data_IF_409971718225
#
_entry.id   IF_409971718225
#
_cell.length_a   1.000
_cell.length_b   1.000
_cell.length_c   1.000
_cell.angle_alpha   90.00
_cell.angle_beta   90.00
_cell.angle_gamma   90.00
#
_symmetry.space_group_name_H-M   'P 1'
#
loop_
_entity.id
_entity.type
_entity.pdbx_description
1 polymer ?
#
# COMPACT_ATOMS: atom_id res chain seq x y z
N UNK A 1 -22.33 -12.28 6.18
CA UNK A 1 -20.77 -12.34 6.18
C UNK A 1 -20.85 -13.70 6.59
N UNK A 2 -19.95 -14.85 5.84
CA UNK A 2 -20.15 -16.37 6.50
C UNK A 2 -18.87 -16.03 7.46
N UNK A 3 -18.72 -17.31 8.47
CA UNK A 3 -17.87 -17.36 8.82
C UNK A 3 -16.06 -16.98 8.54
N UNK A 4 -16.05 -17.95 7.22
CA UNK A 4 -15.15 -18.26 6.31
C UNK A 4 -14.64 -16.76 5.60
N UNK A 5 -15.92 -15.84 5.45
CA UNK A 5 -15.79 -14.60 4.69
C UNK A 5 -14.79 -14.22 5.50
N UNK A 6 -15.77 -13.65 6.94
CA UNK A 6 -14.83 -12.81 8.07
C UNK A 6 -13.43 -13.28 7.97
N UNK A 7 -12.97 -14.64 8.45
CA UNK A 7 -11.22 -14.91 8.30
C UNK A 7 -11.04 -14.19 7.35
N UNK A 8 -11.19 -14.48 6.13
CA UNK A 8 -10.57 -14.25 4.37
C UNK A 8 -10.55 -12.61 5.01
N UNK A 9 -11.15 -11.78 5.04
CA UNK A 9 -11.05 -10.26 5.54
C UNK A 9 -9.93 -9.86 6.40
N UNK A 10 -9.91 -10.84 7.41
CA UNK A 10 -9.03 -10.84 8.39
C UNK A 10 -7.85 -11.00 7.92
N UNK A 11 -7.08 -12.01 7.03
CA UNK A 11 -6.45 -12.18 6.36
C UNK A 11 -5.50 -11.43 4.99
N UNK A 12 -6.49 -11.01 4.71
CA UNK A 12 -6.25 -10.11 3.83
C UNK A 12 -5.45 -9.19 4.59
N UNK A 13 -5.95 -8.12 5.70
CA UNK A 13 -5.49 -7.26 6.22
C UNK A 13 -4.37 -7.35 6.97
N UNK A 14 -4.21 -8.50 7.83
CA UNK A 14 -3.07 -9.41 8.51
C UNK A 14 -1.58 -8.98 7.60
N UNK A 15 -2.34 -10.03 6.51
CA UNK A 15 -0.79 -10.03 5.18
C UNK A 15 -0.49 -8.90 4.47
N UNK A 16 -1.23 -7.92 4.42
CA UNK A 16 -0.83 -6.54 3.90
C UNK A 16 -0.59 -5.71 4.82
N UNK A 17 -0.30 -5.99 6.12
CA UNK A 17 0.04 -5.34 7.15
C UNK A 17 1.42 -5.81 7.33
N UNK A 18 1.60 -6.90 7.09
CA UNK A 18 3.25 -7.79 7.77
C UNK A 18 3.91 -7.63 6.29
N UNK A 19 3.46 -6.91 5.22
CA UNK A 19 4.34 -7.16 3.93
C UNK A 19 5.17 -5.42 4.93
N UNK A 20 4.05 -4.38 5.00
CA UNK A 20 5.35 -3.25 5.51
C UNK A 20 5.68 -3.80 6.51
N UNK A 21 5.26 -4.37 7.49
CA UNK A 21 6.57 -4.67 8.63
C UNK A 21 7.80 -5.56 7.99
N UNK A 22 7.66 -6.21 7.33
CA UNK A 22 8.51 -6.82 7.16
C UNK A 22 9.55 -5.88 6.22
N UNK A 23 9.23 -5.65 5.67
CA UNK A 23 10.56 -3.96 4.64
C UNK A 23 10.57 -3.19 5.49
N UNK A 24 10.13 -2.95 6.55
CA UNK A 24 10.42 -2.06 7.74
C UNK A 24 11.90 -2.52 8.36
N UNK A 25 11.45 -4.13 8.84
CA UNK A 25 12.41 -4.56 9.61
C UNK A 25 13.78 -5.42 9.09
N UNK A 26 13.66 -5.39 7.57
CA UNK A 26 14.40 -5.55 6.03
C UNK A 26 15.43 -4.35 6.83
N UNK A 27 14.69 -3.03 6.40
CA UNK A 27 15.88 -2.01 6.42
C UNK A 27 16.65 -1.85 8.27
N UNK A 28 16.16 -2.21 9.12
CA UNK A 28 16.53 -1.93 10.08
C UNK A 28 17.47 -3.07 10.18
N UNK A 29 17.93 -4.00 9.66
CA UNK A 29 18.75 -5.35 9.67
C UNK A 29 19.85 -4.73 8.73
N UNK A 30 19.59 -3.87 7.95
CA UNK A 30 20.53 -3.53 6.52
C UNK A 30 21.54 -2.38 7.98
N UNK A 31 20.69 -1.64 8.49
CA UNK A 31 21.04 -0.67 9.10
C UNK A 31 22.11 -1.05 10.16
N UNK A 32 21.74 -2.47 10.80
CA UNK A 32 22.71 -3.24 12.21
C UNK A 32 23.97 -3.85 11.05
N UNK A 33 23.86 -4.34 9.66
CA UNK A 33 25.06 -4.65 9.37
C UNK A 33 24.41 -6.33 9.01
N UNK A 34 23.04 -6.59 8.92
CA UNK A 34 23.27 -7.87 8.84
C UNK A 34 22.30 -8.27 7.46
N UNK A 35 22.87 -7.99 6.26
CA UNK A 35 22.35 -8.88 4.51
C UNK A 35 21.62 -9.49 4.71
N UNK A 36 21.93 -10.32 5.28
CA UNK A 36 21.61 -11.59 5.09
C UNK A 36 19.79 -12.04 5.54
N UNK A 37 20.10 -11.06 6.91
CA UNK A 37 18.83 -11.36 7.44
C UNK A 37 17.65 -10.29 6.79
N UNK A 38 17.92 -9.29 5.74
CA UNK A 38 17.36 -8.23 5.62
C UNK A 38 16.99 -9.13 4.44
N UNK A 39 17.95 -9.93 3.36
CA UNK A 39 17.65 -10.48 2.04
C UNK A 39 15.86 -11.49 2.79
N UNK A 40 16.59 -12.24 3.59
CA UNK A 40 15.52 -13.18 4.20
C UNK A 40 14.13 -12.63 4.72
N UNK A 41 13.98 -11.65 5.69
CA UNK A 41 12.63 -10.82 5.70
C UNK A 41 12.05 -9.87 4.45
N UNK A 42 12.55 -9.38 3.17
CA UNK A 42 12.04 -9.03 2.12
C UNK A 42 11.34 -10.34 1.59
N UNK A 43 12.21 -11.33 1.47
CA UNK A 43 11.63 -12.48 1.05
C UNK A 43 10.56 -13.31 1.52
N UNK A 44 9.76 -13.23 2.63
CA UNK A 44 8.96 -13.42 3.72
C UNK A 44 7.75 -12.14 3.65
N UNK A 45 8.69 -10.99 3.08
CA UNK A 45 7.24 -9.53 2.58
C UNK A 45 6.97 -10.30 1.30
N UNK A 46 7.42 -10.48 0.24
CA UNK A 46 6.94 -10.86 -1.17
C UNK A 46 5.87 -12.21 -0.99
N UNK A 47 6.03 -13.16 -0.03
CA UNK A 47 5.69 -14.10 0.19
C UNK A 47 4.41 -13.74 0.94
N UNK A 48 4.16 -12.66 1.82
CA UNK A 48 2.62 -12.09 2.13
C UNK A 48 2.03 -11.18 1.10
N UNK A 49 2.81 -10.97 0.97
CA UNK A 49 2.03 -10.51 -0.94
C UNK A 49 1.29 -11.49 -1.33
N UNK A 50 1.51 -12.66 -1.82
CA UNK A 50 1.20 -13.27 -2.47
C UNK A 50 0.04 -14.10 -1.69
N UNK A 51 -0.39 -14.30 -0.83
CA UNK A 51 -1.14 -14.76 0.14
C UNK A 51 -2.09 -13.49 0.02
N UNK A 52 -1.83 -12.26 0.00
CA UNK A 52 -2.84 -11.04 0.14
C UNK A 52 -3.79 -11.36 -1.26
N UNK A 53 -2.72 -11.37 -1.92
CA UNK A 53 -2.98 -11.62 -3.28
C UNK A 53 -3.98 -12.32 -3.71
N UNK A 54 -3.77 -13.52 -3.32
CA UNK A 54 -4.56 -14.75 -3.72
C UNK A 54 -5.99 -14.38 -2.77
N UNK A 55 -5.88 -14.00 -1.36
CA UNK A 55 -7.39 -13.79 -0.57
C UNK A 55 -8.27 -12.53 -1.25
N UNK A 56 -7.48 -11.75 -1.70
CA UNK A 56 -7.88 -10.95 -2.41
C UNK A 56 -9.39 -11.12 -4.04
N UNK A 57 -8.52 -12.04 -4.46
CA UNK A 57 -9.56 -12.76 -5.70
C UNK A 57 -10.31 -13.77 -5.11
N UNK A 58 -10.46 -14.81 -3.98
CA UNK A 58 -11.11 -15.11 -3.92
C UNK A 58 -12.14 -14.70 -2.96
N UNK A 59 -12.02 -13.46 -2.21
CA UNK A 59 -13.16 -12.51 -1.45
C UNK A 59 -13.71 -11.73 -2.46
N UNK A 60 -13.69 -11.69 -4.35
CA UNK A 60 -14.11 -11.00 -5.48
C UNK A 60 -13.53 -9.42 -5.34
N UNK A 61 -12.70 -9.05 -4.54
CA UNK A 61 -12.17 -7.42 -4.67
C UNK A 61 -11.64 -7.25 -6.68
N UNK A 62 -11.37 -8.41 -7.30
CA UNK A 62 -10.60 -8.04 -8.26
C UNK A 62 -11.88 -8.42 -9.46
N UNK A 63 -11.86 -7.57 -9.99
CA UNK A 63 -13.05 -6.93 -11.13
C UNK A 63 -12.46 -7.05 -12.56
N UNK A 64 -13.10 -6.76 -13.71
CA UNK A 64 -11.99 -6.41 -14.99
C UNK A 64 -11.13 -5.51 -14.59
N UNK A 65 -10.30 -5.59 -15.11
CA UNK A 65 -8.83 -4.57 -15.85
C UNK A 65 -9.22 -3.05 -15.59
N UNK A 66 -10.11 -2.83 -16.39
CA UNK A 66 -11.05 -1.22 -16.29
C UNK A 66 -11.31 -0.96 -15.14
N UNK A 67 -12.33 -1.95 -15.02
CA UNK A 67 -12.77 -1.49 -13.39
C UNK A 67 -11.99 -1.62 -12.00
N UNK A 68 -10.90 -2.27 -11.87
CA UNK A 68 -9.57 -2.11 -11.06
C UNK A 68 -8.90 -0.88 -10.97
N UNK A 69 -8.79 -0.75 -12.67
CA UNK A 69 -7.92 1.02 -12.58
C UNK A 69 -8.94 2.17 -11.99
N UNK A 70 -10.09 2.27 -12.49
CA UNK A 70 -11.17 2.96 -12.12
C UNK A 70 -11.27 3.19 -10.79
N UNK A 71 -11.32 2.00 -10.03
CA UNK A 71 -11.52 1.76 -8.42
C UNK A 71 -10.25 2.37 -7.79
N UNK A 72 -8.72 2.04 -8.65
CA UNK A 72 -7.61 2.68 -7.75
C UNK A 72 -7.46 3.80 -7.96
N UNK A 73 -7.94 4.42 -9.52
CA UNK A 73 -7.22 5.88 -9.69
C UNK A 73 -8.46 6.32 -8.89
N UNK A 74 -9.45 6.39 -7.97
CA UNK A 74 -10.37 7.15 -7.03
C UNK A 74 -9.48 7.24 -5.71
N UNK A 75 -9.29 6.55 -5.17
CA UNK A 75 -8.14 5.90 -4.18
C UNK A 75 -7.37 6.97 -4.13
N UNK A 76 -6.24 6.65 -5.26
CA UNK A 76 -5.13 7.56 -5.22
C UNK A 76 -5.45 9.18 -5.57
N UNK A 77 -6.81 9.21 -5.79
CA UNK A 77 -6.98 10.75 -6.29
C UNK A 77 -7.58 11.38 -4.39
N UNK A 78 -8.56 10.27 -4.04
CA UNK A 78 -8.75 10.21 -2.32
C UNK A 78 -6.85 10.39 -1.60
N UNK A 79 -6.31 9.93 -1.55
CA UNK A 79 -4.86 9.47 -1.02
C UNK A 79 -4.00 10.60 -1.26
N UNK A 80 -4.26 11.46 -2.63
CA UNK A 80 -3.15 12.92 -2.30
C UNK A 80 -3.91 14.02 -1.57
N UNK A 81 -5.26 13.80 -1.62
CA UNK A 81 -5.82 15.39 -0.63
C UNK A 81 -5.48 14.88 1.27
N UNK A 82 -5.71 13.56 1.25
CA UNK A 82 -5.51 13.15 2.66
C UNK A 82 -4.00 13.03 2.89
N UNK A 83 -3.34 12.74 2.17
CA UNK A 83 -2.21 12.90 2.85
C UNK A 83 -1.30 14.61 2.76
N UNK A 84 -2.07 15.43 1.87
CA UNK A 84 -1.50 16.76 1.64
C UNK A 84 -2.30 17.20 3.40
N UNK A 85 -3.29 16.89 3.81
CA UNK A 85 -4.21 17.42 5.15
C UNK A 85 -3.26 16.77 5.97
N UNK A 86 -2.80 15.51 6.25
CA UNK A 86 -2.03 14.68 7.01
C UNK A 86 -0.77 15.81 7.40
N UNK A 87 -0.18 16.29 6.76
CA UNK A 87 0.74 16.83 6.32
C UNK A 87 0.58 18.32 7.24
N UNK A 88 -0.25 18.72 6.65
CA UNK A 88 -1.00 20.03 7.35
C UNK A 88 -0.85 19.66 9.00
N UNK A 89 -1.77 18.65 9.26
CA UNK A 89 -1.87 18.40 11.21
C UNK A 89 -0.17 18.43 11.52
N UNK A 90 0.76 17.25 10.66
CA UNK A 90 1.97 17.31 11.08
C UNK A 90 2.60 18.55 11.60
N UNK A 91 2.84 19.69 10.44
CA UNK A 91 3.33 20.56 11.01
C UNK A 91 2.50 21.44 12.29
N UNK A 92 1.11 21.38 12.02
CA UNK A 92 0.67 22.17 13.72
C UNK A 92 1.50 21.39 14.47
N UNK A 93 1.41 19.78 14.62
CA UNK A 93 1.93 19.53 15.93
C UNK A 93 3.04 19.48 16.01
N UNK A 94 3.92 19.91 15.14
CA UNK A 94 5.35 20.34 14.89
C UNK A 94 6.46 18.92 14.46
N UNK A 95 5.80 17.89 13.77
CA UNK A 95 6.36 16.65 13.79
C UNK A 95 6.55 16.86 12.16
N UNK A 96 7.67 17.16 12.03
CA UNK A 96 8.12 17.70 10.73
C UNK A 96 9.06 16.48 9.78
N UNK A 97 9.18 15.48 10.37
CA UNK A 97 9.34 14.58 9.66
C UNK A 97 7.90 13.57 9.15
N UNK A 98 7.56 14.30 9.73
CA UNK A 98 5.71 13.45 9.65
C UNK A 98 5.48 14.36 7.99
N UNK A 99 5.77 15.70 8.21
CA UNK A 99 5.57 16.57 7.60
C UNK A 99 5.86 16.63 6.28
N UNK A 100 7.08 16.13 6.02
CA UNK A 100 8.08 15.82 4.77
C UNK A 100 7.70 14.45 4.12
N UNK A 101 7.42 13.32 5.02
CA UNK A 101 6.87 12.35 4.61
C UNK A 101 5.32 12.25 4.13
N UNK A 102 4.88 13.02 4.37
CA UNK A 102 3.14 12.93 3.86
C UNK A 102 3.31 13.84 2.74
N UNK A 103 4.11 15.35 2.47
CA UNK A 103 4.18 15.42 1.46
C UNK A 103 4.66 14.94 0.46
N UNK A 104 5.90 14.27 0.43
CA UNK A 104 6.15 13.35 -0.73
C UNK A 104 5.36 12.70 -1.26
N UNK A 105 4.79 11.50 0.06
CA UNK A 105 3.70 10.56 -0.29
C UNK A 105 2.18 11.17 -1.33
N UNK A 106 2.15 12.38 -0.63
CA UNK A 106 0.75 13.01 -1.57
C UNK A 106 1.18 13.04 -3.31
N UNK A 107 2.77 14.08 -3.41
CA UNK A 107 3.11 14.39 -4.72
C UNK A 107 3.04 12.52 -5.68
N UNK A 108 3.47 11.11 -4.57
CA UNK A 108 3.97 9.91 -5.15
C UNK A 108 2.10 9.27 -5.73
N UNK A 109 1.17 9.46 -5.02
CA UNK A 109 0.13 9.37 -4.83
C UNK A 109 -0.44 10.22 -6.19
N UNK A 110 -0.43 11.02 -6.34
CA UNK A 110 -0.71 12.61 -7.71
C UNK A 110 -0.08 11.75 -8.93
N UNK A 111 1.00 11.24 -8.27
CA UNK A 111 1.68 10.36 -9.76
C UNK A 111 0.94 9.23 -10.61
N UNK A 112 1.09 8.48 -9.34
CA UNK A 112 -0.07 7.29 -9.14
C UNK A 112 -1.40 7.30 -10.12
N UNK A 113 -1.98 8.56 -9.09
CA UNK A 113 -3.21 8.93 -10.35
C UNK A 113 -3.20 9.31 -11.98
N UNK A 114 -2.04 10.03 -12.16
CA UNK A 114 -1.55 10.47 -13.12
C UNK A 114 -1.14 8.95 -14.58
N UNK A 115 -0.35 8.37 -13.99
CA UNK A 115 0.03 7.04 -14.85
C UNK A 115 -1.64 6.33 -15.08
N UNK A 116 -2.03 5.64 -13.39
CA UNK A 116 -3.71 5.16 -14.04
C UNK A 116 -4.27 5.94 -14.70
N UNK A 117 -4.59 7.44 -14.74
CA UNK A 117 -5.34 7.66 -15.56
C UNK A 117 -5.24 7.32 -17.36
N UNK A 118 -3.11 7.17 -17.52
CA UNK A 118 -3.14 7.22 -19.01
C UNK A 118 -3.10 5.74 -19.08
N UNK A 119 -3.22 4.62 -18.74
CA UNK A 119 -3.45 3.36 -18.95
C UNK A 119 -4.97 3.55 -18.59
N UNK A 120 -6.21 4.16 -18.37
CA UNK A 120 -7.50 4.01 -18.14
C UNK A 120 -7.75 4.62 -19.61
N UNK A 121 -7.12 5.56 -20.30
CA UNK A 121 -7.41 6.06 -21.33
C UNK A 121 -7.10 5.37 -22.60
N UNK A 122 -6.14 3.99 -21.99
CA UNK A 122 -5.86 3.02 -23.35
C UNK A 122 -6.31 2.09 -23.34
N UNK A 123 -7.34 1.95 -22.39
CA UNK A 123 -8.23 0.48 -22.59
C UNK A 123 -9.42 0.94 -22.69
N UNK A 124 -9.85 1.44 -23.92
CA UNK A 124 -11.08 1.68 -24.58
C UNK A 124 -11.74 0.92 -25.47
#
# INVERSE_FOLDING_TARGET
MSKLTKIMEQTFNGETMEVGLYLAMAKKAELDGLPAVALYLRGLAMEEAGHACEVAIMLGKIKSTKENIEYMLGGETMATKEKLDAASVAKEEGNNEAATFFERASADENRHRSGLQGILNQLK
#
